data_IF_659899781484
#
_entry.id   IF_659899781484
#
_cell.length_a   1.000
_cell.length_b   1.000
_cell.length_c   1.000
_cell.angle_alpha   90.00
_cell.angle_beta   90.00
_cell.angle_gamma   90.00
#
_symmetry.space_group_name_H-M   'P 1'
#
loop_
_entity.id
_entity.type
_entity.pdbx_description
1 polymer ?
#
# COMPACT_ATOMS: atom_id res chain seq x y z
N UNK A 1 -61.06 42.15 -49.55
CA UNK A 1 -61.62 40.55 -49.35
C UNK A 1 -60.35 40.11 -48.26
N UNK A 2 -60.08 39.84 -47.06
CA UNK A 2 -59.56 38.31 -46.15
C UNK A 2 -58.11 38.43 -46.99
N UNK A 3 -57.36 37.53 -46.36
CA UNK A 3 -56.64 37.72 -44.83
C UNK A 3 -54.91 36.98 -45.04
N UNK A 4 -54.51 37.75 -44.28
CA UNK A 4 -53.10 36.73 -43.72
C UNK A 4 -52.15 35.62 -44.66
N UNK A 5 -50.82 35.00 -44.93
CA UNK A 5 -50.14 35.09 -43.26
C UNK A 5 -49.15 34.91 -43.20
N UNK A 6 -48.46 35.34 -42.68
CA UNK A 6 -46.40 35.42 -42.87
C UNK A 6 -46.21 34.27 -42.22
N UNK A 7 -44.85 33.82 -42.83
CA UNK A 7 -44.60 32.49 -42.15
C UNK A 7 -43.45 32.58 -41.82
N UNK A 8 -43.09 33.15 -40.40
CA UNK A 8 -41.86 33.57 -39.78
C UNK A 8 -40.94 32.03 -39.51
N UNK A 9 -40.08 31.74 -40.30
CA UNK A 9 -39.27 30.54 -39.87
C UNK A 9 -38.74 30.46 -38.79
N UNK A 10 -39.09 29.92 -37.35
CA UNK A 10 -38.36 30.41 -36.20
C UNK A 10 -36.55 29.21 -36.02
N UNK A 11 -36.19 29.05 -36.56
CA UNK A 11 -34.85 28.54 -36.33
C UNK A 11 -34.55 28.28 -34.86
N UNK A 12 -35.42 26.82 -34.17
CA UNK A 12 -35.04 26.70 -32.64
C UNK A 12 -33.49 25.99 -32.29
N UNK A 13 -33.02 26.83 -32.18
CA UNK A 13 -31.61 26.29 -31.44
C UNK A 13 -32.11 25.23 -30.14
N UNK A 14 -31.88 24.11 -30.41
CA UNK A 14 -31.73 23.57 -29.70
C UNK A 14 -30.02 23.23 -28.57
N UNK A 15 -30.06 24.22 -27.54
CA UNK A 15 -29.05 24.11 -26.84
C UNK A 15 -29.02 22.40 -25.99
N UNK A 16 -28.39 21.40 -26.43
CA UNK A 16 -27.95 20.52 -25.84
C UNK A 16 -26.98 20.36 -25.01
N UNK A 17 -27.43 20.77 -23.24
CA UNK A 17 -26.75 20.67 -21.91
C UNK A 17 -26.25 19.35 -21.78
N UNK A 18 -25.13 19.05 -22.16
CA UNK A 18 -24.43 17.23 -21.28
C UNK A 18 -24.22 17.80 -20.49
N UNK A 19 -25.53 17.41 -19.23
CA UNK A 19 -24.79 16.66 -18.12
C UNK A 19 -23.60 16.19 -17.87
N UNK A 20 -22.58 16.64 -17.78
CA UNK A 20 -21.35 15.99 -17.46
C UNK A 20 -21.92 14.82 -16.12
N UNK A 21 -21.53 13.66 -16.30
CA UNK A 21 -21.46 12.77 -14.91
C UNK A 21 -19.94 12.61 -14.74
N UNK A 22 -19.67 13.96 -14.06
CA UNK A 22 -18.35 13.85 -13.67
C UNK A 22 -17.89 12.42 -12.90
N UNK A 23 -17.83 11.27 -13.14
CA UNK A 23 -17.61 10.11 -11.83
C UNK A 23 -16.25 10.67 -11.42
N UNK A 24 -16.73 11.15 -10.16
CA UNK A 24 -15.69 11.44 -9.11
C UNK A 24 -14.73 9.88 -8.61
N UNK A 25 -13.71 9.90 -9.75
CA UNK A 25 -12.48 8.81 -9.49
C UNK A 25 -12.42 8.45 -7.71
N UNK A 26 -12.93 7.96 -7.06
CA UNK A 26 -12.91 6.87 -6.20
C UNK A 26 -11.67 7.00 -5.69
N UNK A 27 -10.77 7.85 -5.06
CA UNK A 27 -8.97 7.28 -4.86
C UNK A 27 -9.37 6.35 -3.87
N UNK A 28 -8.97 4.87 -4.33
CA UNK A 28 -8.99 4.03 -3.83
C UNK A 28 -7.70 4.31 -2.39
N UNK A 29 -8.39 4.30 -1.44
CA UNK A 29 -8.01 4.94 -0.52
C UNK A 29 -7.07 3.46 0.21
N UNK A 30 -6.12 3.42 0.98
CA UNK A 30 -5.88 1.96 1.90
C UNK A 30 -6.77 2.58 2.77
N UNK A 31 -7.06 1.53 3.49
CA UNK A 31 -8.41 1.17 4.27
C UNK A 31 -7.65 0.12 5.05
N UNK A 32 -7.66 0.07 6.59
CA UNK A 32 -7.74 -0.77 7.41
C UNK A 32 -8.29 -2.04 7.38
N UNK A 33 -7.66 -3.18 7.66
CA UNK A 33 -7.80 -4.62 7.71
C UNK A 33 -6.88 -5.74 8.52
N UNK A 34 -8.11 -6.73 8.44
CA UNK A 34 -7.07 -7.71 8.98
C UNK A 34 -7.80 -8.80 8.53
N UNK A 35 -6.52 -9.81 8.36
CA UNK A 35 -6.72 -10.81 7.60
C UNK A 35 -5.57 -12.02 8.31
N UNK A 36 -6.53 -13.43 8.39
CA UNK A 36 -5.46 -14.04 8.89
C UNK A 36 -5.69 -15.65 8.17
N UNK A 37 -4.52 -16.28 7.15
CA UNK A 37 -4.19 -16.98 6.84
C UNK A 37 -3.96 -18.39 6.96
N UNK A 38 -4.21 -19.91 6.78
CA UNK A 38 -3.97 -21.21 7.34
C UNK A 38 -2.69 -21.90 5.91
N UNK A 39 -1.80 -22.29 6.74
CA UNK A 39 -1.16 -22.97 6.66
C UNK A 39 -1.09 -24.81 6.19
N UNK A 40 -1.42 -25.17 5.45
CA UNK A 40 -2.12 -26.17 5.49
C UNK A 40 -1.30 -27.30 4.53
N UNK A 41 -0.76 -28.60 5.01
CA UNK A 41 -0.62 -29.96 4.59
C UNK A 41 -0.83 -31.25 4.97
N UNK A 42 -1.31 -31.87 3.59
CA UNK A 42 -2.23 -33.43 3.80
C UNK A 42 -3.24 -33.12 4.81
N UNK A 43 -3.81 -32.22 4.15
CA UNK A 43 -5.21 -31.76 4.97
C UNK A 43 -4.93 -31.04 6.24
N UNK A 44 -4.76 -31.12 7.07
CA UNK A 44 -4.13 -30.52 7.82
C UNK A 44 -3.08 -28.94 8.25
N UNK A 45 -4.31 -28.46 9.21
CA UNK A 45 -3.42 -27.11 9.61
C UNK A 45 -1.89 -26.87 10.24
N UNK A 46 -1.14 -26.50 9.61
CA UNK A 46 0.40 -26.63 10.28
C UNK A 46 0.89 -25.27 10.78
N UNK A 47 -0.21 -24.19 10.80
CA UNK A 47 0.45 -22.99 11.27
C UNK A 47 -0.45 -21.90 10.59
N UNK A 48 -0.49 -20.16 10.55
CA UNK A 48 -1.38 -19.66 10.17
C UNK A 48 -0.54 -18.50 10.16
N UNK A 49 -0.98 -17.23 9.27
CA UNK A 49 -0.29 -16.02 9.45
C UNK A 49 -1.69 -15.09 9.25
N UNK A 50 -1.05 -13.77 10.00
CA UNK A 50 -2.21 -12.53 9.75
C UNK A 50 -1.28 -11.74 9.70
N UNK A 51 -2.26 -11.01 8.81
CA UNK A 51 -1.60 -9.04 8.01
C UNK A 51 -3.07 -8.14 8.64
N UNK A 52 -2.16 -7.64 9.54
CA UNK A 52 -3.21 -6.53 9.91
C UNK A 52 -2.37 -4.95 9.96
N UNK A 53 -3.37 -4.24 8.92
CA UNK A 53 -3.17 -2.88 8.52
C UNK A 53 -4.35 -1.83 9.27
N UNK A 54 -3.25 -1.07 9.73
CA UNK A 54 -4.20 0.03 10.96
C UNK A 54 -3.44 1.46 10.42
N UNK A 55 -4.32 2.65 11.25
CA UNK A 55 -4.52 3.56 10.80
C UNK A 55 -4.37 4.41 12.05
N UNK A 56 -3.67 5.52 12.06
CA UNK A 56 -3.98 6.49 13.46
C UNK A 56 -3.03 7.60 13.02
N UNK A 57 -4.54 8.51 12.33
CA UNK A 57 -4.26 10.20 11.90
C UNK A 57 -3.59 9.68 10.68
N UNK A 58 -2.44 10.58 10.39
CA UNK A 58 -1.85 10.63 8.89
C UNK A 58 -0.84 9.37 8.80
N UNK A 59 -0.27 8.44 10.45
CA UNK A 59 0.53 7.20 10.04
C UNK A 59 0.07 5.83 9.97
N UNK A 60 0.50 4.97 9.10
CA UNK A 60 -0.21 3.97 9.01
C UNK A 60 1.14 2.85 9.58
N UNK A 61 0.70 1.92 10.16
CA UNK A 61 0.95 0.55 10.49
C UNK A 61 0.50 -0.81 9.68
N UNK A 62 1.45 -1.42 9.51
CA UNK A 62 1.14 -2.93 8.23
C UNK A 62 2.32 -4.20 9.73
N UNK A 63 1.40 -4.75 9.51
CA UNK A 63 1.93 -5.70 10.65
C UNK A 63 1.70 -7.14 9.87
N UNK A 64 2.69 -8.01 10.14
CA UNK A 64 2.45 -9.49 9.43
C UNK A 64 2.97 -10.25 10.84
N UNK A 65 2.40 -11.61 11.22
CA UNK A 65 2.52 -12.24 12.41
C UNK A 65 2.50 -14.01 11.50
N UNK A 66 3.30 -14.94 11.51
CA UNK A 66 2.97 -15.91 11.57
C UNK A 66 3.81 -16.76 12.43
N UNK A 67 3.19 -17.85 12.33
CA UNK A 67 3.63 -19.19 13.40
C UNK A 67 3.05 -20.64 12.61
N UNK A 68 4.29 -21.57 12.57
CA UNK A 68 4.26 -23.01 12.67
C UNK A 68 4.91 -23.63 14.05
N UNK A 69 3.92 -24.38 14.35
CA UNK A 69 4.56 -25.08 15.67
C UNK A 69 5.56 -25.71 15.23
N UNK A 70 6.66 -26.01 16.24
CA UNK A 70 7.72 -26.49 16.87
C UNK A 70 8.84 -25.65 15.54
N UNK A 71 8.34 -25.77 14.32
CA UNK A 71 9.41 -24.82 13.42
C UNK A 71 9.50 -23.90 13.65
N UNK A 72 8.84 -22.30 13.58
CA UNK A 72 9.20 -20.90 14.07
C UNK A 72 7.92 -20.64 13.53
N UNK A 73 8.67 -18.74 13.90
CA UNK A 73 7.53 -17.44 13.66
C UNK A 73 8.34 -16.74 12.93
N UNK A 74 7.37 -15.67 12.53
CA UNK A 74 8.38 -14.06 11.89
C UNK A 74 7.00 -13.26 12.00
N UNK A 75 7.42 -11.80 12.11
CA UNK A 75 6.78 -10.80 12.58
C UNK A 75 7.71 -9.88 11.95
N UNK A 76 6.68 -8.95 11.65
CA UNK A 76 7.35 -7.52 10.47
C UNK A 76 6.03 -6.37 10.93
N UNK A 77 6.78 -5.36 10.89
CA UNK A 77 6.32 -3.80 10.96
C UNK A 77 6.63 -3.19 10.59
N UNK A 78 5.66 -2.19 9.51
CA UNK A 78 5.94 -1.30 9.05
C UNK A 78 5.64 0.17 9.48
N UNK A 79 5.91 0.91 9.60
CA UNK A 79 5.36 2.27 9.79
C UNK A 79 5.81 3.26 8.38
N UNK A 80 4.37 4.09 8.08
CA UNK A 80 4.51 4.90 6.97
C UNK A 80 3.48 5.53 6.85
N UNK A 81 3.77 6.67 6.28
CA UNK A 81 2.43 7.83 5.38
C UNK A 81 2.24 7.55 4.30
N UNK A 82 0.87 8.02 4.16
CA UNK A 82 0.24 7.29 2.72
C UNK A 82 -0.27 8.80 1.92
N UNK A 83 0.51 9.44 0.76
CA UNK A 83 0.36 10.42 0.21
C UNK A 83 0.37 10.68 -1.62
N UNK A 84 -0.93 10.77 -1.86
CA UNK A 84 -0.91 10.69 -3.37
C UNK A 84 -0.74 9.39 -4.23
N UNK A 85 -1.25 8.69 -3.54
CA UNK A 85 -1.23 7.00 -3.81
C UNK A 85 0.00 6.50 -4.03
N UNK A 86 1.06 7.23 -2.86
CA UNK A 86 2.64 6.87 -2.88
C UNK A 86 2.97 6.49 -0.94
N UNK A 87 3.19 5.61 -0.64
CA UNK A 87 3.69 4.89 0.06
C UNK A 87 5.10 5.22 0.59
N UNK A 88 5.42 6.20 1.97
CA UNK A 88 6.71 6.21 2.49
C UNK A 88 6.98 6.11 3.65
N UNK A 89 8.01 5.34 3.27
CA UNK A 89 8.41 4.19 4.67
C UNK A 89 9.34 5.13 5.43
N UNK A 90 8.93 4.80 6.94
CA UNK A 90 9.50 5.77 8.00
C UNK A 90 10.53 4.16 8.87
N UNK A 91 9.98 2.97 8.89
CA UNK A 91 10.59 2.63 10.20
C UNK A 91 10.06 0.97 9.89
N UNK A 92 11.20 0.02 9.35
CA UNK A 92 10.23 -1.34 9.39
C UNK A 92 11.41 -2.34 10.87
N UNK A 93 10.73 -3.12 10.86
CA UNK A 93 11.45 -3.74 12.13
C UNK A 93 10.89 -5.56 11.73
N UNK A 94 11.18 -6.48 11.14
CA UNK A 94 11.24 -7.81 11.02
C UNK A 94 12.60 -8.67 12.69
N UNK A 95 11.21 -9.68 12.97
CA UNK A 95 11.69 -10.39 14.13
C UNK A 95 11.05 -11.44 13.26
N UNK A 96 12.66 -12.95 13.27
CA UNK A 96 12.86 -13.74 12.68
C UNK A 96 12.81 -15.23 13.62
N UNK A 97 11.89 -16.16 14.14
CA UNK A 97 12.79 -17.29 15.09
C UNK A 97 12.37 -18.72 14.24
N UNK A 98 13.78 -19.32 13.50
CA UNK A 98 13.58 -21.07 13.28
C UNK A 98 14.65 -21.70 13.99
N UNK A 99 13.78 -22.79 14.65
CA UNK A 99 14.07 -23.53 15.50
C UNK A 99 14.66 -22.39 17.02
N UNK A 100 16.34 -23.22 16.92
CA UNK A 100 17.01 -22.46 17.99
C UNK A 100 18.10 -20.93 17.10
N UNK A 101 17.65 -20.46 16.36
CA UNK A 101 18.08 -19.35 15.63
C UNK A 101 17.28 -18.21 15.56
N UNK A 102 17.36 -16.71 16.05
CA UNK A 102 16.19 -15.54 15.91
C UNK A 102 17.29 -14.52 14.81
N UNK A 103 16.89 -13.81 14.08
CA UNK A 103 16.97 -12.54 13.28
C UNK A 103 16.14 -11.72 13.71
N UNK A 104 16.76 -10.54 14.14
CA UNK A 104 16.44 -8.97 14.47
C UNK A 104 16.89 -8.20 13.08
N UNK A 105 16.01 -7.83 12.22
CA UNK A 105 16.42 -6.59 11.55
C UNK A 105 15.70 -5.45 11.73
N UNK A 106 16.15 -3.99 10.92
CA UNK A 106 15.72 -3.18 11.55
C UNK A 106 16.07 -2.05 10.57
N UNK A 107 14.90 -1.08 10.03
CA UNK A 107 15.58 0.25 8.98
C UNK A 107 14.52 1.07 9.81
N UNK A 108 15.63 2.03 9.36
CA UNK A 108 15.16 3.69 10.13
C UNK A 108 14.99 4.75 8.75
N UNK A 109 14.03 4.92 8.14
CA UNK A 109 14.46 5.94 6.51
C UNK A 109 14.08 7.19 7.01
N UNK A 110 15.30 8.04 6.91
CA UNK A 110 15.58 9.44 6.46
C UNK A 110 15.47 9.94 5.64
N UNK A 111 14.50 10.71 4.80
CA UNK A 111 14.56 10.91 4.11
C UNK A 111 15.25 12.60 3.43
N UNK A 112 15.19 12.88 4.16
CA UNK A 112 15.59 14.78 5.16
C UNK A 112 17.34 14.75 5.31
N UNK A 113 17.84 13.31 5.29
CA UNK A 113 19.26 13.13 5.73
C UNK A 113 19.73 12.19 4.45
N UNK A 114 19.21 12.01 3.43
CA UNK A 114 18.84 11.15 2.72
C UNK A 114 19.90 9.79 2.84
N UNK A 115 19.54 9.00 4.21
CA UNK A 115 19.82 8.11 4.60
C UNK A 115 18.96 6.87 4.97
N UNK A 116 19.17 5.84 4.87
CA UNK A 116 18.65 4.31 5.90
C UNK A 116 19.39 4.28 6.45
N UNK A 117 19.08 4.35 8.02
CA UNK A 117 20.11 3.62 9.28
C UNK A 117 19.52 2.29 9.54
N UNK A 118 20.14 1.37 9.43
CA UNK A 118 19.60 -0.56 9.23
C UNK A 118 20.85 -0.97 10.49
N UNK A 119 20.09 -2.23 11.24
CA UNK A 119 20.94 -3.27 11.84
C UNK A 119 20.37 -4.37 11.35
N UNK A 120 20.94 -5.42 11.89
CA UNK A 120 21.16 -6.48 11.88
C UNK A 120 22.27 -7.52 12.79
N UNK A 121 21.43 -8.26 13.66
CA UNK A 121 22.64 -8.62 14.40
C UNK A 121 23.65 -8.45 15.17
N UNK A 122 22.97 -6.95 15.53
CA UNK A 122 24.04 -5.97 16.62
C UNK A 122 25.01 -5.28 15.31
N UNK A 123 24.95 -5.46 14.02
CA UNK A 123 25.89 -4.66 13.09
C UNK A 123 24.85 -3.64 12.34
N UNK A 124 25.32 -2.16 13.00
CA UNK A 124 24.92 -1.20 12.31
C UNK A 124 25.46 -1.02 10.26
N UNK A 125 24.57 -0.06 9.81
CA UNK A 125 24.99 0.21 8.59
C UNK A 125 23.94 1.27 8.13
N UNK A 126 24.74 2.30 7.36
CA UNK A 126 23.47 3.05 7.11
C UNK A 126 24.06 3.16 5.04
N UNK A 127 22.85 3.16 4.48
CA UNK A 127 22.34 2.87 3.19
C UNK A 127 21.71 4.20 2.48
N UNK A 128 22.43 4.79 1.38
CA UNK A 128 21.78 5.83 0.47
C UNK A 128 20.34 5.69 0.28
N UNK A 129 19.39 6.42 1.13
CA UNK A 129 18.52 6.75 0.67
C UNK A 129 17.86 7.16 -0.71
N UNK A 130 16.82 6.43 -1.28
CA UNK A 130 16.33 6.80 -2.55
C UNK A 130 15.00 7.79 -2.63
N UNK A 131 14.25 8.04 -3.39
CA UNK A 131 13.08 8.48 -4.09
C UNK A 131 12.28 7.30 -4.10
N UNK A 132 11.43 6.95 -3.53
CA UNK A 132 10.41 6.13 -3.49
C UNK A 132 10.74 4.38 -3.12
N UNK A 133 11.86 4.45 -2.60
CA UNK A 133 12.45 3.43 -1.64
C UNK A 133 11.17 3.18 -0.35
N UNK A 134 11.07 1.42 -0.64
CA UNK A 134 9.93 0.87 0.43
C UNK A 134 10.87 -0.64 0.77
N UNK A 135 10.30 -0.72 2.10
CA UNK A 135 10.80 -1.92 2.97
C UNK A 135 9.58 -2.83 2.62
N UNK A 136 10.31 -3.90 3.04
CA UNK A 136 9.32 -5.84 2.77
C UNK A 136 7.78 -5.46 2.26
N UNK A 137 7.62 -5.29 3.51
CA UNK A 137 5.76 -4.86 3.92
C UNK A 137 5.50 -3.54 2.69
N UNK A 138 6.11 -2.27 2.93
CA UNK A 138 5.70 -1.21 2.01
C UNK A 138 5.32 -1.97 0.27
N UNK A 139 6.54 -1.96 0.19
CA UNK A 139 6.50 -2.66 -1.37
C UNK A 139 5.33 -3.52 -1.73
N UNK A 140 5.07 -4.42 -0.91
CA UNK A 140 4.00 -5.59 -0.97
C UNK A 140 2.41 -4.68 -1.20
N UNK A 141 2.16 -3.44 -0.20
CA UNK A 141 1.36 -2.45 0.02
C UNK A 141 1.20 -1.27 -1.03
N UNK A 142 2.38 -0.85 -1.63
CA UNK A 142 2.22 -0.41 -2.91
C UNK A 142 2.13 -0.76 -4.14
N UNK A 143 2.14 -2.70 -4.40
CA UNK A 143 1.91 -3.25 -5.48
C UNK A 143 0.17 -3.34 -5.23
N UNK A 144 -0.29 -3.62 -4.13
CA UNK A 144 -1.75 -3.71 -4.06
C UNK A 144 -2.58 -2.50 -4.60
N UNK A 145 -1.95 -1.21 -4.04
CA UNK A 145 -2.32 0.30 -4.57
C UNK A 145 -1.84 0.58 -5.87
N UNK A 146 -1.01 -0.17 -6.74
CA UNK A 146 -0.90 0.26 -7.76
C UNK A 146 -1.43 -0.77 -8.69
N UNK A 147 -2.04 -2.19 -8.31
CA UNK A 147 -2.53 -2.39 -9.04
C UNK A 147 -4.18 -2.34 -9.22
N UNK A 148 -5.04 -1.92 -7.65
CA UNK A 148 -6.01 -1.45 -7.93
C UNK A 148 -5.85 -0.24 -8.69
N UNK A 149 -5.13 0.84 -9.56
CA UNK A 149 -4.97 1.56 -10.25
C UNK A 149 -4.87 1.51 -11.40
N UNK A 150 -4.92 0.38 -12.19
CA UNK A 150 -4.47 -0.09 -13.18
C UNK A 150 -3.56 0.11 -14.32
N UNK A 151 -2.29 1.15 -13.69
CA UNK A 151 -1.11 1.06 -14.27
C UNK A 151 0.00 0.99 -13.94
N UNK A 152 1.29 0.82 -14.60
CA UNK A 152 2.54 1.00 -13.88
C UNK A 152 3.55 0.48 -12.57
N UNK A 153 3.81 -0.84 -12.82
CA UNK A 153 4.53 -1.23 -11.69
C UNK A 153 6.07 -1.09 -11.72
N UNK A 154 6.39 0.13 -10.81
CA UNK A 154 7.99 0.46 -10.79
C UNK A 154 8.57 0.25 -9.32
N UNK A 155 9.14 -1.34 -8.94
CA UNK A 155 9.09 -1.25 -7.54
C UNK A 155 10.99 -0.49 -6.87
N UNK A 156 11.23 -0.17 -6.29
CA UNK A 156 12.57 -0.10 -5.60
C UNK A 156 12.60 -0.45 -4.62
N UNK A 157 13.24 -1.96 -3.58
CA UNK A 157 12.89 -2.10 -2.50
C UNK A 157 14.15 -2.05 -1.88
N UNK A 158 14.61 -1.61 -0.46
CA UNK A 158 15.70 -2.39 -0.17
C UNK A 158 16.00 -3.54 1.09
N UNK A 159 16.84 -4.47 -0.03
CA UNK A 159 17.07 -6.11 0.79
C UNK A 159 18.62 -5.53 1.91
N UNK A 160 18.40 -6.44 2.83
CA UNK A 160 19.86 -6.58 4.13
C UNK A 160 20.00 -7.96 4.20
#
# INVERSE_FOLDING_TARGET
>A
MISFSAVMRATALTTLTAAGVTFSASSYALVPFEATYQFSYGNKNVGNATRKLTQQGNQWQYQFSSRIPVLGSATETSKFSFKNGQIQSQSYLRQTKILLRSDTVTMNFKPQQKTISTSRKGTQRTLVWQNGVLDDLNAELQVREDLKRWFKIQIYYCRL
#
